data_IF_941783540151
#
_entry.id   IF_941783540151
#
_cell.length_a   1.000
_cell.length_b   1.000
_cell.length_c   1.000
_cell.angle_alpha   90.00
_cell.angle_beta   90.00
_cell.angle_gamma   90.00
#
_symmetry.space_group_name_H-M   'P 1'
#
loop_
_entity.id
_entity.type
_entity.pdbx_description
1 polymer ?
#
# COMPACT_ATOMS: atom_id res chain seq x y z
N UNK A 1 -24.96 3.61 -22.46
CA UNK A 1 -24.14 5.14 -22.33
C UNK A 1 -22.85 5.01 -23.27
N UNK A 2 -23.28 6.65 -23.91
CA UNK A 2 -22.35 6.50 -25.01
C UNK A 2 -21.22 7.52 -23.76
N UNK A 3 -19.75 7.21 -24.32
CA UNK A 3 -18.58 7.40 -23.25
C UNK A 3 -17.83 8.78 -23.78
N UNK A 4 -18.15 9.09 -24.86
CA UNK A 4 -17.66 10.32 -25.85
C UNK A 4 -16.23 10.25 -25.94
N UNK A 5 -15.77 8.89 -26.31
CA UNK A 5 -14.52 8.27 -26.67
C UNK A 5 -13.32 8.43 -25.49
N UNK A 6 -14.13 8.40 -24.41
CA UNK A 6 -13.50 8.00 -22.98
C UNK A 6 -13.08 6.48 -22.86
N UNK A 7 -12.29 6.07 -22.10
CA UNK A 7 -11.94 4.71 -21.86
C UNK A 7 -13.13 4.24 -20.56
N UNK A 8 -13.50 3.14 -20.71
CA UNK A 8 -14.06 2.26 -19.59
C UNK A 8 -12.98 1.67 -19.45
N UNK A 9 -12.85 1.88 -17.71
CA UNK A 9 -11.85 0.69 -16.90
C UNK A 9 -12.90 -0.32 -15.70
N UNK A 10 -12.28 -0.74 -15.37
CA UNK A 10 -12.66 -1.67 -14.19
C UNK A 10 -12.33 -0.59 -13.12
N UNK A 11 -13.50 -0.90 -11.84
CA UNK A 11 -13.32 -0.29 -10.91
C UNK A 11 -11.74 -0.03 -10.20
N UNK A 12 -10.57 0.41 -10.25
CA UNK A 12 -9.33 0.19 -9.33
C UNK A 12 -9.20 -0.48 -7.81
N UNK A 13 -8.64 -1.00 -8.05
CA UNK A 13 -8.67 -2.08 -6.41
C UNK A 13 -6.96 -1.86 -5.75
N UNK A 14 -6.76 -1.27 -4.82
CA UNK A 14 -5.89 -0.71 -3.72
C UNK A 14 -5.59 -1.32 -3.15
N UNK A 15 -4.37 -2.24 -2.76
CA UNK A 15 -3.95 -3.29 -1.43
C UNK A 15 -3.32 -2.12 -0.68
N UNK A 16 -2.82 -1.20 -0.57
CA UNK A 16 -1.41 -0.55 0.18
C UNK A 16 -1.65 1.33 0.06
N UNK A 17 -2.40 1.85 0.87
CA UNK A 17 -2.95 2.77 0.80
C UNK A 17 -2.30 3.57 2.57
N UNK A 18 -1.21 4.49 2.78
CA UNK A 18 -1.35 4.92 4.16
C UNK A 18 -2.20 6.49 3.99
N UNK A 19 -2.52 7.30 2.87
CA UNK A 19 -3.47 8.15 2.70
C UNK A 19 -4.85 9.02 3.86
N UNK A 20 -5.25 7.45 4.46
CA UNK A 20 -6.00 7.74 5.46
C UNK A 20 -5.12 8.23 6.71
N UNK A 21 -4.08 8.17 6.65
CA UNK A 21 -3.16 8.44 8.17
C UNK A 21 -2.98 10.08 7.61
N UNK A 22 -2.58 10.46 7.06
CA UNK A 22 -2.39 12.01 6.33
C UNK A 22 -4.07 12.50 6.57
N UNK A 23 -5.08 11.91 6.53
CA UNK A 23 -5.86 12.72 6.92
C UNK A 23 -6.59 12.56 8.36
N UNK A 24 -6.40 11.59 9.09
CA UNK A 24 -5.63 12.24 10.50
C UNK A 24 -5.30 12.93 10.77
N UNK A 25 -3.93 12.94 10.48
CA UNK A 25 -2.91 14.07 10.76
C UNK A 25 -2.91 14.93 9.88
N UNK A 26 -3.47 15.47 9.28
CA UNK A 26 -3.26 16.34 7.73
C UNK A 26 -1.81 17.30 8.08
N UNK A 27 -1.35 17.51 9.62
CA UNK A 27 -0.26 18.48 9.75
C UNK A 27 0.38 17.56 11.16
N UNK A 28 1.86 17.69 11.44
CA UNK A 28 2.28 17.49 12.32
C UNK A 28 1.60 17.78 13.77
N UNK A 29 1.31 16.87 14.49
CA UNK A 29 0.95 16.82 16.31
C UNK A 29 -0.96 17.12 16.12
N UNK A 30 -1.14 17.67 14.70
CA UNK A 30 -2.69 17.90 14.44
C UNK A 30 -3.55 16.42 13.91
N UNK A 31 -4.02 16.36 15.40
CA UNK A 31 -4.83 15.27 14.73
C UNK A 31 -6.52 15.79 14.59
N UNK A 32 -7.07 15.35 13.51
CA UNK A 32 -8.43 15.50 13.42
C UNK A 32 -9.40 14.26 13.26
N UNK A 33 -10.88 15.13 13.79
CA UNK A 33 -11.49 13.81 14.26
C UNK A 33 -11.96 12.86 13.18
N UNK A 34 -12.08 11.72 13.66
CA UNK A 34 -12.19 10.08 13.06
C UNK A 34 -12.78 10.25 11.43
N UNK A 35 -14.34 10.71 11.63
CA UNK A 35 -15.25 10.23 10.62
C UNK A 35 -15.25 11.75 9.90
N UNK A 36 -14.93 12.97 9.84
CA UNK A 36 -13.96 13.91 8.57
C UNK A 36 -12.98 13.45 7.94
N UNK A 37 -11.85 12.99 8.42
CA UNK A 37 -10.91 12.82 8.32
C UNK A 37 -11.36 11.30 7.02
N UNK A 38 -11.95 10.29 7.63
CA UNK A 38 -12.20 8.97 6.54
C UNK A 38 -13.10 9.57 5.47
N UNK A 39 -13.89 10.54 5.58
CA UNK A 39 -15.01 10.76 4.74
C UNK A 39 -14.31 11.81 3.36
N UNK A 40 -13.37 12.62 4.05
CA UNK A 40 -12.38 13.18 2.93
C UNK A 40 -11.13 12.13 2.23
N UNK A 41 -10.73 11.47 2.70
CA UNK A 41 -9.83 10.29 2.72
C UNK A 41 -11.11 9.49 1.39
N UNK A 42 -12.22 8.79 1.40
CA UNK A 42 -12.75 8.12 0.97
C UNK A 42 -13.23 8.93 -0.36
N UNK A 43 -13.58 10.23 -0.43
CA UNK A 43 -13.16 11.54 -1.70
C UNK A 43 -12.51 11.20 -1.84
N UNK A 44 -11.77 11.36 -1.81
CA UNK A 44 -10.01 10.97 -2.57
C UNK A 44 -9.34 10.17 -3.49
N UNK A 45 -10.07 8.83 -2.97
CA UNK A 45 -9.65 7.57 -3.22
C UNK A 45 -10.53 7.42 -4.40
N UNK A 46 -12.45 7.66 -3.96
CA UNK A 46 -12.72 7.79 -5.15
C UNK A 46 -12.47 8.97 -6.18
N UNK A 47 -12.02 9.64 -6.27
CA UNK A 47 -12.01 10.63 -7.18
C UNK A 47 -10.44 10.11 -8.01
N UNK A 48 -9.74 9.29 -7.32
CA UNK A 48 -8.57 8.35 -7.87
C UNK A 48 -9.54 7.22 -9.24
N UNK A 49 -10.41 7.14 -8.96
CA UNK A 49 -11.09 5.75 -9.62
C UNK A 49 -10.91 4.46 -8.43
N UNK A 50 -10.80 4.73 -7.67
CA UNK A 50 -10.92 3.21 -6.64
C UNK A 50 -11.83 3.18 -6.34
N UNK A 51 -12.09 1.89 -6.67
CA UNK A 51 -13.44 1.35 -5.55
C UNK A 51 -13.68 0.55 -4.72
N UNK A 52 -12.02 -0.31 -4.57
CA UNK A 52 -11.77 -0.91 -3.41
C UNK A 52 -10.64 -0.92 -2.78
N UNK A 53 -10.47 -0.40 -1.54
CA UNK A 53 -9.27 0.11 -1.11
C UNK A 53 -8.93 -0.39 0.03
N UNK A 54 -7.89 -1.00 0.37
CA UNK A 54 -6.72 -1.66 1.77
C UNK A 54 -6.57 -0.49 2.44
N UNK A 55 -6.75 -0.02 3.76
CA UNK A 55 -6.20 1.24 4.16
C UNK A 55 -5.47 0.80 5.09
N UNK A 56 -3.83 1.50 4.76
CA UNK A 56 -2.97 0.81 5.16
C UNK A 56 -2.28 1.51 6.49
N UNK A 57 -3.18 0.95 7.51
CA UNK A 57 -2.99 1.51 9.25
C UNK A 57 -1.75 1.25 10.02
N UNK A 58 -0.45 1.90 9.94
CA UNK A 58 0.35 1.47 11.47
C UNK A 58 0.61 1.02 12.79
N UNK A 59 0.70 -0.41 12.95
CA UNK A 59 1.17 -0.15 14.01
C UNK A 59 2.02 -0.77 14.93
N UNK A 60 2.68 -0.12 16.10
CA UNK A 60 3.53 -0.21 16.39
C UNK A 60 4.74 0.64 16.06
N UNK A 61 5.03 1.59 17.44
CA UNK A 61 5.63 2.61 17.44
C UNK A 61 6.93 2.63 18.31
N UNK A 62 8.42 3.13 17.47
CA UNK A 62 9.20 3.27 18.66
C UNK A 62 9.46 5.04 18.68
N UNK A 63 8.96 5.05 18.00
CA UNK A 63 9.29 7.37 18.01
C UNK A 63 7.82 7.81 18.60
N UNK A 64 7.65 8.45 19.61
CA UNK A 64 6.49 8.95 20.21
C UNK A 64 5.98 10.34 19.38
N UNK A 65 6.40 10.38 18.17
CA UNK A 65 6.09 11.67 17.22
C UNK A 65 5.07 11.14 16.15
N UNK A 66 4.79 9.79 16.00
CA UNK A 66 3.98 9.31 14.97
C UNK A 66 2.61 8.94 15.41
N UNK A 67 1.76 8.52 14.19
CA UNK A 67 0.52 8.40 14.13
C UNK A 67 0.48 6.90 14.69
N UNK A 68 1.12 6.31 14.52
CA UNK A 68 0.91 4.70 15.10
C UNK A 68 0.83 3.93 16.15
N UNK A 69 0.22 5.10 17.33
CA UNK A 69 -0.45 4.73 18.35
C UNK A 69 -1.64 5.81 18.33
N UNK A 70 -2.11 5.90 17.51
CA UNK A 70 -3.35 6.74 17.63
C UNK A 70 -4.24 5.71 18.30
N UNK A 71 -5.70 6.16 18.11
CA UNK A 71 -6.92 5.96 19.42
C UNK A 71 -7.78 4.92 18.07
N UNK A 72 -6.81 3.55 17.59
CA UNK A 72 -7.73 2.96 16.39
C UNK A 72 -8.55 2.51 16.82
N UNK A 73 -9.39 2.26 18.31
CA UNK A 73 -11.02 2.06 18.30
C UNK A 73 -12.05 2.90 17.76
N UNK A 74 -11.35 4.32 17.70
CA UNK A 74 -12.58 5.65 17.31
C UNK A 74 -12.21 5.51 15.58
N UNK A 75 -11.31 5.19 14.82
CA UNK A 75 -11.09 4.99 13.75
C UNK A 75 -11.76 3.57 13.00
N UNK A 76 -11.77 2.53 13.90
CA UNK A 76 -12.58 1.44 13.48
C UNK A 76 -14.15 1.67 13.76
N UNK A 77 -14.89 2.70 14.90
CA UNK A 77 -15.81 2.78 14.77
C UNK A 77 -16.35 3.44 14.23
N UNK A 78 -15.75 4.68 13.18
CA UNK A 78 -15.91 6.19 12.65
C UNK A 78 -16.48 4.67 10.81
N UNK A 79 -15.09 4.31 10.92
CA UNK A 79 -15.52 3.03 9.51
C UNK A 79 -16.41 2.25 9.48
N UNK A 80 -16.78 1.63 10.32
CA UNK A 80 -17.91 0.89 11.30
C UNK A 80 -19.75 1.64 11.26
N UNK A 81 -19.24 2.50 11.33
CA UNK A 81 -20.88 3.85 11.70
C UNK A 81 -20.93 4.33 9.79
N UNK A 82 -19.90 5.10 9.11
CA UNK A 82 -19.65 5.03 7.80
C UNK A 82 -20.40 3.81 6.73
N UNK A 83 -19.66 2.73 7.33
CA UNK A 83 -20.35 1.53 6.50
C UNK A 83 -21.56 1.50 6.32
N UNK A 84 -21.84 1.09 7.74
CA UNK A 84 -23.66 0.98 8.15
C UNK A 84 -24.80 1.70 7.77
N UNK A 85 -24.23 3.16 7.55
CA UNK A 85 -24.70 3.84 7.10
C UNK A 85 -25.04 4.26 6.10
N UNK A 86 -24.07 3.42 4.83
CA UNK A 86 -23.85 3.76 3.44
C UNK A 86 -23.23 5.16 3.09
N UNK A 87 -22.11 5.56 3.77
CA UNK A 87 -22.00 7.23 3.81
C UNK A 87 -20.63 7.29 2.92
N UNK A 88 -19.71 5.80 2.54
CA UNK A 88 -18.86 5.49 1.61
C UNK A 88 -19.27 4.97 0.44
N UNK A 89 -18.30 5.80 -0.52
CA UNK A 89 -18.02 5.93 -1.99
C UNK A 89 -17.21 5.02 -2.41
N UNK A 90 -16.31 4.34 -1.75
CA UNK A 90 -15.43 3.23 -2.37
C UNK A 90 -15.87 1.64 -0.65
N UNK A 91 -15.47 0.75 -1.35
CA UNK A 91 -15.57 -0.36 0.36
C UNK A 91 -14.23 -0.24 0.58
N UNK A 92 -14.12 -0.10 1.89
CA UNK A 92 -12.53 -0.11 2.67
C UNK A 92 -12.55 -1.34 3.18
N UNK A 93 -11.01 -1.83 3.32
CA UNK A 93 -10.57 -3.04 3.75
C UNK A 93 -9.82 -2.51 4.80
N UNK A 94 -9.30 -3.48 5.93
CA UNK A 94 -8.03 -3.03 6.83
C UNK A 94 -6.88 -3.57 6.36
N UNK A 95 -5.66 -2.99 5.88
CA UNK A 95 -4.44 -3.83 6.10
C UNK A 95 -3.47 -3.03 7.51
N UNK A 96 -3.49 -4.07 7.64
CA UNK A 96 -2.44 -3.84 9.07
C UNK A 96 -1.13 -3.70 8.90
N UNK A 97 -0.25 -2.57 8.98
CA UNK A 97 1.45 -2.68 8.93
C UNK A 97 1.69 -2.91 10.34
N UNK A 98 2.65 -4.08 10.32
CA UNK A 98 2.62 -4.25 11.81
C UNK A 98 4.18 -3.76 12.14
N UNK A 99 4.44 -2.76 12.75
CA UNK A 99 5.97 -2.36 13.00
C UNK A 99 6.99 -3.41 14.00
N UNK A 100 7.79 -5.01 13.65
CA UNK A 100 8.20 -6.17 14.37
C UNK A 100 9.13 -5.57 15.56
N UNK A 101 10.21 -4.84 15.16
CA UNK A 101 10.94 -4.32 16.20
C UNK A 101 10.10 -3.31 17.66
N UNK A 102 9.11 -2.67 17.51
CA UNK A 102 8.65 -1.89 17.90
C UNK A 102 8.30 -2.72 19.40
N UNK A 103 7.98 -2.55 20.76
CA UNK A 103 7.88 -3.09 22.02
C UNK A 103 6.13 -3.22 21.98
N UNK A 104 5.39 -2.07 21.30
CA UNK A 104 3.99 -2.02 21.99
C UNK A 104 2.95 -2.66 20.69
N UNK A 105 3.72 -3.06 19.29
CA UNK A 105 2.89 -3.38 18.18
C UNK A 105 1.88 -4.33 18.28
N UNK A 106 1.68 -5.65 19.07
CA UNK A 106 1.06 -6.31 19.60
C UNK A 106 -0.22 -5.43 20.16
N UNK A 107 0.07 -4.82 21.78
CA UNK A 107 -1.04 -3.87 22.02
C UNK A 107 -1.80 -2.99 21.12
N UNK A 108 -0.77 -2.31 20.31
CA UNK A 108 -1.26 -1.44 19.47
C UNK A 108 -2.58 -2.24 18.14
N UNK A 109 -2.13 -3.73 17.97
CA UNK A 109 -2.96 -4.95 17.48
C UNK A 109 -4.25 -5.04 18.05
N UNK A 110 -4.23 -4.51 19.23
CA UNK A 110 -5.39 -5.31 19.83
C UNK A 110 -6.50 -4.89 19.37
N UNK A 111 -6.98 -3.76 19.10
CA UNK A 111 -8.39 -3.20 18.16
C UNK A 111 -8.74 -3.78 16.76
N UNK A 112 -7.63 -4.51 15.87
CA UNK A 112 -7.86 -4.82 14.84
C UNK A 112 -8.54 -6.26 14.93
N UNK A 113 -7.96 -7.27 16.26
CA UNK A 113 -8.08 -8.60 16.53
C UNK A 113 -9.47 -9.04 16.33
N UNK A 114 -9.76 -9.86 15.03
CA UNK A 114 -11.08 -10.10 14.80
C UNK A 114 -12.10 -9.26 14.08
N UNK A 115 -11.55 -8.00 13.60
CA UNK A 115 -12.44 -6.99 12.74
C UNK A 115 -12.57 -7.61 11.48
N UNK A 116 -13.86 -7.58 11.04
CA UNK A 116 -14.62 -8.00 9.89
C UNK A 116 -13.61 -7.35 8.93
N UNK A 117 -13.49 -6.68 9.19
CA UNK A 117 -12.61 -5.84 7.56
C UNK A 117 -11.02 -5.91 7.52
N UNK A 118 -10.56 -6.70 8.67
CA UNK A 118 -8.97 -6.62 8.42
C UNK A 118 -9.03 -7.88 7.15
N UNK A 119 -8.08 -7.81 6.37
CA UNK A 119 -7.90 -8.55 5.55
C UNK A 119 -6.84 -8.96 4.90
N UNK A 120 -5.70 -8.07 5.42
CA UNK A 120 -4.01 -8.14 5.12
C UNK A 120 -3.47 -7.66 6.34
N UNK A 121 -2.10 -8.39 6.50
CA UNK A 121 -1.16 -8.03 7.47
C UNK A 121 0.13 -7.77 7.15
N UNK A 122 0.90 -6.75 6.82
CA UNK A 122 2.00 -6.16 6.77
C UNK A 122 3.42 -6.68 7.62
N UNK A 123 4.33 -7.10 7.43
CA UNK A 123 5.38 -7.72 8.69
C UNK A 123 6.29 -6.28 8.18
N UNK A 124 6.37 -5.10 8.89
CA UNK A 124 7.35 -4.50 8.19
C UNK A 124 9.01 -4.68 9.78
N UNK A 125 10.11 -4.44 9.33
CA UNK A 125 11.31 -4.04 10.02
C UNK A 125 12.15 -2.92 9.57
N UNK A 126 11.90 -1.90 10.07
CA UNK A 126 12.53 -0.52 9.43
C UNK A 126 13.94 -0.10 10.15
N UNK A 127 14.26 -1.14 11.17
CA UNK A 127 15.45 -1.25 11.85
C UNK A 127 16.89 -0.79 11.07
N UNK A 128 17.85 0.34 11.21
CA UNK A 128 19.09 0.38 10.46
C UNK A 128 19.39 -0.60 10.47
N UNK A 129 20.30 -1.01 9.16
CA UNK A 129 20.71 -2.18 8.88
C UNK A 129 19.63 -3.51 8.54
N UNK A 130 18.95 -3.40 8.25
CA UNK A 130 18.05 -4.28 8.18
C UNK A 130 17.57 -3.50 6.95
N UNK A 131 16.28 -4.59 5.94
CA UNK A 131 15.65 -4.52 4.86
C UNK A 131 16.21 -3.54 4.05
N UNK A 132 15.07 -2.28 4.23
CA UNK A 132 15.35 -0.91 3.14
C UNK A 132 16.71 -0.70 3.45
N UNK A 133 16.87 -0.84 5.00
CA UNK A 133 18.08 0.15 5.55
C UNK A 133 19.27 -0.89 6.08
N UNK A 134 19.22 -1.74 4.95
CA UNK A 134 20.70 -2.51 4.81
C UNK A 134 21.63 -1.65 4.73
N UNK A 135 21.92 -0.61 3.70
CA UNK A 135 23.30 0.12 3.59
C UNK A 135 22.73 1.14 4.84
N UNK A 136 23.66 1.03 5.87
CA UNK A 136 24.02 2.05 7.33
C UNK A 136 24.39 3.40 6.29
N UNK A 137 25.27 3.74 5.33
CA UNK A 137 25.66 4.77 5.08
C UNK A 137 24.43 5.76 4.36
N UNK A 138 22.99 5.03 3.46
CA UNK A 138 22.15 5.41 2.89
C UNK A 138 21.25 5.84 4.16
N UNK A 139 20.93 4.76 4.62
CA UNK A 139 20.41 5.50 6.11
C UNK A 139 20.49 6.76 6.70
N UNK A 140 22.22 6.48 7.24
CA UNK A 140 22.89 7.55 7.77
C UNK A 140 22.64 8.73 6.74
N UNK A 141 22.85 9.29 5.42
CA UNK A 141 22.34 10.05 4.55
C UNK A 141 20.85 10.34 4.83
N UNK A 142 19.76 9.67 4.92
CA UNK A 142 18.55 9.80 4.45
C UNK A 142 18.04 10.69 6.24
N UNK A 143 18.47 10.06 7.06
CA UNK A 143 18.15 10.20 8.64
C UNK A 143 18.89 11.59 8.55
N UNK A 144 20.13 12.09 8.58
CA UNK A 144 20.75 12.86 8.71
C UNK A 144 20.49 14.43 8.07
N UNK A 145 19.97 14.09 6.99
CA UNK A 145 19.39 15.05 5.63
C UNK A 145 17.79 15.38 5.75
N UNK A 146 16.51 14.38 6.49
CA UNK A 146 15.15 14.70 6.60
C UNK A 146 15.14 14.87 7.41
N UNK A 147 15.66 14.20 8.97
CA UNK A 147 15.55 14.36 10.00
C UNK A 147 16.13 15.17 10.65
N UNK A 148 17.23 15.70 10.57
CA UNK A 148 18.11 16.55 11.02
C UNK A 148 18.79 16.64 12.13
N UNK A 149 18.92 15.03 11.94
CA UNK A 149 20.16 14.13 13.29
C UNK A 149 21.32 14.31 12.94
N UNK A 150 22.00 14.69 14.50
CA UNK A 150 23.74 14.60 14.34
C UNK A 150 24.49 13.10 14.33
N UNK A 151 25.52 13.33 13.98
CA UNK A 151 26.06 11.19 14.04
C UNK A 151 25.91 10.90 14.94
N UNK A 152 26.32 11.37 16.17
CA UNK A 152 25.68 10.89 17.31
C UNK A 152 24.55 10.42 17.79
N UNK A 153 23.04 11.18 17.30
CA UNK A 153 22.02 10.68 17.66
C UNK A 153 21.91 9.68 17.04
N UNK A 154 22.62 9.99 15.43
CA UNK A 154 21.90 8.32 14.62
C UNK A 154 22.99 7.27 14.93
N UNK A 155 23.62 7.21 15.70
CA UNK A 155 24.94 5.73 16.02
C UNK A 155 23.81 5.75 17.49
N UNK A 156 23.45 6.07 18.43
CA UNK A 156 22.76 6.13 19.36
C UNK A 156 21.60 5.59 19.09
N UNK A 157 20.96 6.13 18.26
CA UNK A 157 19.30 5.35 17.43
C UNK A 157 19.53 3.85 16.92
N UNK A 158 20.59 3.71 16.31
CA UNK A 158 20.89 2.48 15.34
C UNK A 158 20.86 1.60 16.78
N UNK A 159 21.96 1.47 17.40
CA UNK A 159 22.60 0.62 18.69
C UNK A 159 21.00 0.25 19.24
N UNK A 160 19.93 1.22 19.76
CA UNK A 160 19.03 1.31 20.17
C UNK A 160 17.81 0.44 19.31
N UNK A 161 18.07 1.28 18.30
CA UNK A 161 16.97 0.31 17.18
C UNK A 161 17.19 -1.29 17.26
N UNK A 162 18.63 -1.73 16.83
CA UNK A 162 18.96 -3.03 17.10
C UNK A 162 19.01 -4.06 18.11
N UNK A 163 18.60 -3.38 19.50
CA UNK A 163 18.49 -3.76 21.07
C UNK A 163 17.17 -4.17 20.75
N UNK A 164 15.79 -3.04 20.45
CA UNK A 164 14.72 -3.53 20.03
C UNK A 164 14.55 -4.96 19.07
N UNK A 165 14.94 -4.59 18.16
CA UNK A 165 14.89 -5.57 17.19
C UNK A 165 15.31 -7.05 17.39
N UNK A 166 16.39 -7.43 17.80
CA UNK A 166 16.76 -8.25 18.95
C UNK A 166 15.97 -9.01 19.83
N UNK A 167 14.90 -8.11 20.91
CA UNK A 167 14.38 -8.54 21.26
C UNK A 167 12.69 -8.84 21.59
N UNK A 168 12.38 -8.57 19.85
CA UNK A 168 10.60 -8.16 19.78
C UNK A 168 10.48 -8.55 18.36
N UNK A 169 11.28 -8.45 17.13
CA UNK A 169 10.90 -8.32 15.92
C UNK A 169 10.51 -10.22 15.19
N UNK A 170 11.24 -11.44 16.34
CA UNK A 170 11.24 -12.23 15.91
C UNK A 170 9.49 -12.80 17.08
N UNK A 171 9.69 -12.63 18.21
CA UNK A 171 8.41 -12.94 18.60
C UNK A 171 7.39 -12.24 18.33
N UNK A 172 7.22 -10.93 18.02
CA UNK A 172 6.07 -10.40 17.13
C UNK A 172 6.07 -11.08 15.46
N UNK A 173 6.92 -11.30 14.50
CA UNK A 173 6.80 -12.22 13.52
C UNK A 173 5.83 -13.16 14.08
N UNK A 174 6.34 -14.43 14.58
CA UNK A 174 5.88 -15.82 15.29
C UNK A 174 4.14 -15.22 15.32
N UNK A 175 3.68 -14.57 16.15
CA UNK A 175 2.49 -13.95 16.65
C UNK A 175 1.83 -13.84 15.27
N UNK A 176 1.91 -12.51 14.31
CA UNK A 176 1.68 -12.17 13.24
C UNK A 176 1.33 -13.11 12.17
N UNK A 177 2.59 -14.09 12.10
CA UNK A 177 2.60 -15.36 11.09
C UNK A 177 1.35 -16.18 11.97
N UNK A 178 1.30 -16.73 13.17
CA UNK A 178 0.43 -17.97 13.64
C UNK A 178 -1.05 -17.00 13.64
N UNK A 179 -1.24 -16.01 13.57
CA UNK A 179 -2.41 -15.13 13.64
C UNK A 179 -3.23 -14.72 12.29
N UNK A 180 -2.30 -14.77 11.37
CA UNK A 180 -2.97 -14.36 9.81
C UNK A 180 -3.05 -15.81 9.63
N UNK A 181 -2.55 -17.47 9.81
CA UNK A 181 -2.72 -18.64 9.33
C UNK A 181 -4.08 -18.87 10.13
N UNK A 182 -4.25 -18.46 11.18
CA UNK A 182 -5.64 -19.26 12.12
C UNK A 182 -6.55 -18.29 11.51
N UNK A 183 -6.51 -17.49 11.24
CA UNK A 183 -7.97 -16.37 10.82
C UNK A 183 -7.75 -16.01 9.52
N UNK A 184 -7.42 -16.76 8.52
CA UNK A 184 -7.47 -16.84 6.84
C UNK A 184 -6.96 -15.43 6.55
N UNK A 185 -6.52 -14.52 7.31
CA UNK A 185 -6.19 -13.21 7.06
C UNK A 185 -4.58 -13.82 5.95
N UNK A 186 -4.80 -12.66 4.53
CA UNK A 186 -3.57 -12.89 3.89
C UNK A 186 -2.43 -11.64 4.74
N UNK A 187 -1.06 -12.74 4.58
CA UNK A 187 0.41 -11.93 4.86
C UNK A 187 0.75 -11.19 3.41
N UNK A 188 1.77 -10.19 4.01
CA UNK A 188 2.52 -9.60 3.09
C UNK A 188 3.85 -9.39 3.43
N UNK A 189 5.22 -9.75 3.18
CA UNK A 189 6.49 -9.06 3.51
C UNK A 189 6.54 -7.82 3.15
N UNK A 190 6.86 -6.69 3.70
CA UNK A 190 7.79 -5.66 3.60
C UNK A 190 9.22 -5.07 3.24
N UNK A 191 9.71 -4.08 2.35
CA UNK A 191 11.06 -4.02 2.08
C UNK A 191 12.12 -5.44 1.86
N UNK A 192 11.48 -6.34 1.27
CA UNK A 192 12.72 -7.65 0.88
C UNK A 192 13.59 -6.72 -0.11
N UNK A 193 14.65 -7.40 0.57
CA UNK A 193 16.23 -6.90 -0.33
C UNK A 193 16.57 -7.82 -0.67
N UNK A 194 16.48 -9.17 0.16
CA UNK A 194 17.54 -10.03 -0.47
C UNK A 194 16.89 -11.54 -0.39
N UNK A 195 17.21 -12.14 -1.46
CA UNK A 195 16.45 -13.76 -1.73
C UNK A 195 16.06 -14.73 -0.40
N UNK A 196 16.87 -14.33 0.58
CA UNK A 196 16.68 -14.75 2.16
C UNK A 196 15.71 -14.43 2.49
N UNK A 197 15.33 -12.91 2.58
CA UNK A 197 14.15 -12.70 3.22
C UNK A 197 12.62 -12.93 2.36
N UNK A 198 12.84 -12.85 0.89
CA UNK A 198 11.70 -13.53 0.38
C UNK A 198 11.42 -15.11 0.64
N UNK A 199 12.71 -15.96 0.37
CA UNK A 199 12.39 -17.20 1.35
C UNK A 199 11.48 -17.56 2.70
N UNK A 200 12.16 -16.90 3.50
CA UNK A 200 11.58 -16.74 4.59
C UNK A 200 10.34 -16.10 4.86
N UNK A 201 10.11 -14.71 3.95
CA UNK A 201 8.42 -14.83 4.06
C UNK A 201 7.49 -15.85 3.07
N UNK A 202 8.04 -16.49 2.22
CA UNK A 202 7.42 -17.70 1.62
C UNK A 202 7.49 -18.68 2.49
N UNK A 203 8.39 -19.35 2.94
CA UNK A 203 7.79 -20.45 4.00
C UNK A 203 6.90 -19.74 5.38
N UNK A 204 6.85 -18.34 5.54
CA UNK A 204 5.66 -18.04 6.39
C UNK A 204 4.35 -18.28 6.11
N UNK A 205 4.05 -18.36 5.11
CA UNK A 205 2.86 -18.26 4.17
C UNK A 205 2.94 -16.84 3.65
N UNK A 206 3.45 -16.13 3.34
CA UNK A 206 3.32 -14.90 2.82
C UNK A 206 2.41 -15.04 1.04
N UNK A 207 1.76 -14.09 0.61
CA UNK A 207 1.06 -13.82 -0.55
C UNK A 207 2.08 -13.12 -1.54
N UNK A 208 2.49 -11.90 -0.61
CA UNK A 208 2.31 -10.76 -1.24
C UNK A 208 4.24 -10.07 -0.90
N UNK A 209 4.77 -9.89 -1.66
CA UNK A 209 6.29 -8.93 -1.37
C UNK A 209 5.79 -7.67 -1.95
N UNK A 210 5.94 -6.75 -0.80
CA UNK A 210 5.55 -5.00 -0.83
C UNK A 210 6.90 -3.92 -0.71
N UNK A 211 7.29 -4.06 -1.96
CA UNK A 211 8.16 -2.62 -2.00
C UNK A 211 9.79 -3.66 -2.12
N UNK A 212 9.98 -4.70 -2.98
CA UNK A 212 11.02 -5.35 -2.90
C UNK A 212 12.01 -4.45 -3.15
N UNK A 213 12.75 -4.22 -2.43
CA UNK A 213 13.91 -3.25 -2.60
C UNK A 213 15.20 -3.00 -3.84
N UNK A 214 15.22 -4.64 -4.53
CA UNK A 214 16.28 -5.21 -5.35
C UNK A 214 15.61 -5.98 -6.54
N UNK A 215 16.17 -5.67 -7.57
CA UNK A 215 15.64 -6.90 -8.46
C UNK A 215 15.79 -8.12 -7.97
N UNK A 216 16.95 -8.59 -7.41
CA UNK A 216 16.81 -9.85 -6.92
C UNK A 216 16.14 -10.01 -5.94
N UNK A 217 15.76 -9.62 -5.00
CA UNK A 217 14.13 -9.98 -4.47
C UNK A 217 13.02 -9.93 -4.80
N UNK A 218 12.65 -9.32 -6.32
CA UNK A 218 11.60 -9.26 -6.75
C UNK A 218 11.95 -10.79 -7.53
N UNK A 219 12.87 -11.06 -8.34
CA UNK A 219 13.30 -12.49 -8.71
C UNK A 219 12.50 -13.45 -8.05
N UNK A 220 13.24 -13.42 -6.65
CA UNK A 220 13.07 -14.55 -6.23
C UNK A 220 11.79 -14.23 -5.41
N UNK A 221 11.24 -13.69 -5.08
CA UNK A 221 9.66 -13.48 -5.06
C UNK A 221 8.66 -14.23 -6.03
N UNK A 222 8.92 -13.75 -7.36
CA UNK A 222 8.32 -14.60 -7.96
C UNK A 222 8.72 -15.96 -8.69
N UNK A 223 9.76 -16.50 -8.74
CA UNK A 223 10.07 -18.09 -8.45
C UNK A 223 9.62 -18.59 -7.30
N UNK A 224 9.30 -17.70 -6.15
CA UNK A 224 8.06 -18.56 -4.73
C UNK A 224 6.87 -18.34 -4.98
N UNK A 225 6.61 -17.89 -6.21
CA UNK A 225 5.12 -17.28 -6.59
C UNK A 225 4.34 -16.24 -5.70
N UNK A 226 4.86 -15.67 -5.19
CA UNK A 226 4.47 -14.35 -4.39
C UNK A 226 4.39 -13.17 -5.07
N UNK A 227 3.18 -12.64 -5.46
CA UNK A 227 3.24 -11.77 -6.19
C UNK A 227 3.86 -10.31 -5.68
N UNK A 228 4.70 -9.57 -6.77
CA UNK A 228 5.17 -8.28 -6.07
C UNK A 228 3.93 -6.91 -6.28
N UNK A 229 4.26 -6.27 -5.04
CA UNK A 229 3.52 -4.68 -5.19
C UNK A 229 5.05 -4.13 -5.39
N UNK A 230 4.53 -3.08 -6.07
CA UNK A 230 5.21 -1.44 -6.12
C UNK A 230 4.51 -0.33 -5.79
N UNK A 231 4.88 0.69 -5.29
CA UNK A 231 4.35 2.24 -5.46
C UNK A 231 3.85 2.74 -6.76
N UNK A 232 2.77 3.37 -6.96
CA UNK A 232 2.39 4.16 -8.11
C UNK A 232 3.52 5.06 -8.68
N UNK A 233 3.41 6.15 -7.02
CA UNK A 233 4.89 7.14 -6.72
C UNK A 233 5.80 6.86 -7.62
N UNK A 234 6.71 5.32 -6.91
CA UNK A 234 7.69 5.28 -8.29
C UNK A 234 8.18 5.36 -9.61
N UNK A 235 6.91 4.74 -10.07
CA UNK A 235 6.72 4.85 -11.83
C UNK A 235 6.64 6.12 -12.18
N UNK A 236 5.82 7.42 -11.44
CA UNK A 236 5.53 8.74 -11.72
C UNK A 236 7.02 9.52 -11.73
N UNK A 237 8.01 9.06 -10.28
CA UNK A 237 8.75 10.07 -10.07
C UNK A 237 10.04 9.32 -10.97
N UNK A 238 9.86 8.52 -11.63
CA UNK A 238 10.59 7.67 -12.92
C UNK A 238 11.74 7.12 -11.96
N UNK A 239 11.42 6.72 -10.54
CA UNK A 239 12.33 5.96 -9.65
C UNK A 239 11.85 5.86 -8.13
N UNK A 240 12.59 5.16 -7.20
CA UNK A 240 12.97 5.30 -5.95
C UNK A 240 13.51 6.88 -4.93
N UNK A 241 13.24 7.22 -3.96
CA UNK A 241 13.46 7.99 -3.30
C UNK A 241 14.38 7.29 -2.74
N UNK A 242 14.65 6.09 -2.40
CA UNK A 242 15.49 6.15 -1.37
C UNK A 242 16.30 4.83 -1.95
N UNK A 243 16.94 5.18 -3.62
CA UNK A 243 18.07 4.33 -4.27
C UNK A 243 17.41 2.70 -4.80
N UNK A 244 16.16 2.63 -3.73
CA UNK A 244 15.81 1.14 -4.59
C UNK A 244 15.69 0.63 -5.91
N UNK A 245 15.19 -0.42 -6.31
CA UNK A 245 15.26 -0.69 -7.87
C UNK A 245 13.74 0.00 -8.64
N UNK A 246 13.66 0.58 -9.58
CA UNK A 246 12.61 1.24 -10.18
C UNK A 246 11.76 0.16 -10.59
N UNK A 247 10.52 0.22 -10.05
CA UNK A 247 8.98 -0.54 -10.58
C UNK A 247 8.98 -0.23 -12.12
N UNK A 248 9.38 0.70 -12.70
CA UNK A 248 9.42 0.16 -14.08
C UNK A 248 10.49 -0.32 -14.86
N UNK A 249 11.56 -1.01 -14.23
CA UNK A 249 12.86 -1.95 -14.14
C UNK A 249 11.90 -3.29 -14.16
N UNK A 250 10.93 -3.46 -12.80
CA UNK A 250 10.60 -4.56 -12.59
C UNK A 250 9.79 -5.16 -13.39
N UNK A 251 9.06 -3.90 -13.98
CA UNK A 251 7.87 -4.07 -15.06
C UNK A 251 8.17 -4.75 -16.51
N UNK A 252 9.45 -4.13 -16.76
CA UNK A 252 10.47 -4.68 -18.04
C UNK A 252 10.65 -5.56 -17.58
N UNK A 253 11.16 -6.47 -16.47
CA UNK A 253 11.80 -7.57 -16.18
C UNK A 253 10.37 -8.56 -16.25
N UNK A 254 9.32 -8.61 -16.39
CA UNK A 254 7.80 -9.17 -16.03
C UNK A 254 7.95 -9.66 -14.76
N UNK A 255 8.06 -8.56 -13.95
CA UNK A 255 8.26 -8.82 -12.36
C UNK A 255 7.28 -7.78 -11.67
N UNK A 256 6.29 -7.03 -12.15
CA UNK A 256 6.07 -6.05 -11.47
C UNK A 256 3.88 -6.85 -11.69
N UNK A 257 3.56 -7.12 -10.62
CA UNK A 257 1.98 -8.28 -10.46
C UNK A 257 1.23 -6.76 -10.45
N UNK A 258 1.31 -5.96 -8.93
CA UNK A 258 0.59 -5.39 -8.51
C UNK A 258 1.76 -3.65 -8.28
N UNK A 259 0.63 -2.47 -8.88
CA UNK A 259 0.57 -1.36 -7.92
C UNK A 259 -0.06 -0.92 -7.12
N UNK A 260 0.22 0.04 -6.07
CA UNK A 260 -0.26 0.34 -5.48
C UNK A 260 -0.32 1.80 -4.76
N UNK A 261 -1.58 2.96 -4.44
CA UNK A 261 -0.40 4.56 -4.38
C UNK A 261 0.34 4.65 -2.92
N UNK A 262 0.05 3.59 -2.38
CA UNK A 262 1.28 4.26 -1.16
C UNK A 262 0.45 5.56 -0.42
N UNK A 263 1.08 6.52 -0.73
CA UNK A 263 0.97 8.06 -0.24
C UNK A 263 -0.02 8.85 -0.92
N UNK A 264 0.03 8.26 -2.16
CA UNK A 264 -0.93 9.54 -3.24
C UNK A 264 -2.05 8.68 -4.36
N UNK A 265 -3.15 8.78 -3.88
CA UNK A 265 -4.33 8.02 -4.16
C UNK A 265 -4.16 7.66 -6.14
N UNK A 266 -4.04 8.81 -6.60
CA UNK A 266 -4.00 9.24 -7.82
C UNK A 266 -3.03 9.19 -8.72
N UNK A 267 -1.79 8.76 -8.40
CA UNK A 267 -0.76 7.81 -8.52
C UNK A 267 -0.60 6.72 -9.76
N UNK A 268 -1.79 6.28 -9.19
CA UNK A 268 -1.98 4.38 -9.38
C UNK A 268 -2.26 4.95 -11.40
N UNK A 269 -3.83 5.89 -11.38
CA UNK A 269 -4.05 5.71 -13.09
C UNK A 269 -2.67 6.44 -13.65
N UNK A 270 -2.37 7.25 -13.17
CA UNK A 270 -0.64 8.30 -13.50
C UNK A 270 0.57 7.38 -13.76
N UNK A 271 0.79 6.16 -13.02
CA UNK A 271 1.29 5.34 -13.22
C UNK A 271 1.27 4.38 -14.30
N UNK A 272 0.17 3.73 -14.35
CA UNK A 272 -0.93 3.28 -15.64
C UNK A 272 -0.34 3.79 -16.49
N UNK A 273 -0.68 4.77 -17.02
CA UNK A 273 -0.88 5.52 -18.30
C UNK A 273 0.69 5.49 -18.19
N UNK A 274 1.71 6.78 -17.83
CA UNK A 274 3.21 6.29 -17.81
C UNK A 274 4.00 4.80 -18.47
N UNK A 275 3.76 4.24 -17.92
CA UNK A 275 4.44 2.68 -18.31
C UNK A 275 3.47 2.48 -19.80
N UNK A 276 2.54 2.89 -20.24
CA UNK A 276 1.92 2.68 -21.56
C UNK A 276 2.61 3.50 -22.26
N UNK A 277 2.88 5.10 -22.08
CA UNK A 277 3.43 6.34 -23.14
C UNK A 277 4.75 6.00 -23.39
N UNK A 278 5.38 4.89 -21.69
CA UNK A 278 6.85 4.39 -22.45
C UNK A 278 7.08 3.51 -22.96
N UNK A 279 6.10 2.64 -23.27
CA UNK A 279 5.87 1.49 -23.81
C UNK A 279 6.57 0.45 -23.51
N UNK A 280 6.29 0.52 -21.78
CA UNK A 280 6.57 -0.73 -21.27
C UNK A 280 6.05 -1.73 -21.01
N UNK A 281 4.76 -0.98 -20.78
CA UNK A 281 3.52 -2.80 -20.48
C UNK A 281 2.39 -2.16 -21.66
N UNK A 282 1.54 -2.86 -21.91
CA UNK A 282 0.02 -2.82 -22.98
C UNK A 282 -0.58 -2.27 -21.96
N UNK A 283 -1.55 -1.57 -22.68
CA UNK A 283 -2.61 -0.76 -21.91
C UNK A 283 -3.22 -1.85 -21.20
N UNK A 284 -3.90 -3.15 -21.76
CA UNK A 284 -4.63 -4.39 -20.54
C UNK A 284 -3.56 -4.87 -19.47
N UNK A 285 -2.18 -4.73 -19.82
CA UNK A 285 -1.18 -5.10 -18.71
C UNK A 285 -1.02 -4.10 -17.82
N UNK A 286 -1.08 -2.81 -18.01
CA UNK A 286 -0.31 -1.65 -17.15
C UNK A 286 -2.20 -1.62 -16.81
N UNK A 287 -3.46 -1.70 -16.97
CA UNK A 287 -4.76 -1.44 -16.45
C UNK A 287 -4.70 -2.99 -15.07
N UNK A 288 -4.13 -4.05 -15.19
CA UNK A 288 -4.35 -5.46 -14.74
C UNK A 288 -3.83 -5.23 -13.12
N UNK A 289 -2.45 -4.11 -13.49
CA UNK A 289 -1.81 -4.23 -12.23
C UNK A 289 -2.56 -3.38 -10.84
N UNK A 290 -3.18 -2.47 -11.54
CA UNK A 290 -4.55 -1.95 -10.69
C UNK A 290 -5.55 -2.57 -10.19
N UNK A 291 -6.19 -3.44 -11.23
CA UNK A 291 -7.54 -4.04 -11.19
C UNK A 291 -7.68 -5.42 -10.79
N UNK A 292 -7.43 -6.23 -11.77
CA UNK A 292 -7.98 -7.51 -11.71
C UNK A 292 -6.82 -8.30 -10.77
N UNK A 293 -5.51 -7.90 -10.92
CA UNK A 293 -4.50 -8.64 -10.05
C UNK A 293 -4.56 -8.39 -8.84
N UNK A 294 -4.82 -7.31 -8.02
CA UNK A 294 -4.59 -6.75 -6.87
C UNK A 294 -6.61 -7.50 -6.45
N UNK A 295 -7.31 -7.90 -7.40
CA UNK A 295 -9.01 -7.75 -6.59
C UNK A 295 -8.25 -9.61 -6.49
N UNK A 296 -7.77 -10.26 -7.30
CA UNK A 296 -7.31 -11.95 -7.12
C UNK A 296 -6.50 -12.18 -6.38
N UNK A 297 -5.20 -11.42 -5.85
CA UNK A 297 -3.90 -11.40 -4.40
C UNK A 297 -5.42 -11.05 -3.25
N UNK A 298 -6.43 -10.59 -3.19
CA UNK A 298 -7.29 -10.01 -2.69
C UNK A 298 -8.38 -10.97 -1.93
N UNK A 299 -8.14 -12.02 -2.94
CA UNK A 299 -9.61 -13.06 -2.89
C UNK A 299 -11.08 -12.77 -3.38
N UNK A 300 -10.93 -11.70 -4.33
CA UNK A 300 -12.15 -10.77 -4.84
C UNK A 300 -12.00 -11.23 -6.50
N UNK A 301 -12.48 -12.32 -6.89
CA UNK A 301 -12.60 -12.87 -7.79
C UNK A 301 -13.94 -11.72 -8.81
N UNK A 302 -14.94 -11.20 -7.73
CA UNK A 302 -15.97 -10.96 -8.52
C UNK A 302 -15.94 -9.43 -9.32
N UNK A 303 -14.86 -9.11 -9.02
CA UNK A 303 -14.26 -7.61 -9.58
C UNK A 303 -13.03 -7.18 -10.48
N UNK A 304 -12.62 -6.10 -10.71
CA UNK A 304 -11.36 -6.26 -11.70
C UNK A 304 -11.57 -6.41 -12.59
N UNK A 305 -12.28 -6.86 -13.39
CA UNK A 305 -12.75 -7.20 -15.27
C UNK A 305 -13.82 -6.31 -15.09
N UNK A 306 -14.10 -6.18 -16.60
CA UNK A 306 -15.32 -6.14 -17.34
C UNK A 306 -15.97 -7.04 -18.04
N UNK A 307 -16.94 -7.88 -17.74
CA UNK A 307 -17.29 -9.36 -17.73
C UNK A 307 -19.14 -8.83 -17.02
N UNK A 308 -19.63 -9.73 -18.00
CA UNK A 308 -21.14 -9.80 -17.38
C UNK A 308 -21.10 -10.87 -16.22
N UNK A 309 -22.06 -10.99 -15.46
CA UNK A 309 -22.02 -11.59 -14.24
C UNK A 309 -20.86 -11.08 -12.75
N UNK A 310 -19.80 -10.25 -13.09
CA UNK A 310 -19.23 -9.74 -12.22
C UNK A 310 -19.66 -7.91 -11.99
N UNK A 311 -19.02 -7.77 -10.47
CA UNK A 311 -19.61 -6.72 -10.08
C UNK A 311 -19.36 -5.17 -10.48
N UNK A 312 -20.43 -4.38 -10.80
CA UNK A 312 -20.14 -3.43 -11.41
C UNK A 312 -19.13 -2.15 -11.08
N UNK A 313 -18.03 -2.55 -10.77
CA UNK A 313 -17.33 -1.43 -10.10
C UNK A 313 -16.39 -0.70 -11.66
N UNK A 314 -16.69 0.29 -11.59
CA UNK A 314 -16.74 1.13 -13.38
C UNK A 314 -15.70 2.55 -13.07
N UNK A 315 -14.72 2.71 -14.07
CA UNK A 315 -14.16 3.77 -14.11
C UNK A 315 -14.09 4.25 -15.26
N UNK A 316 -14.80 5.43 -15.48
CA UNK A 316 -14.57 6.62 -16.80
C UNK A 316 -13.63 7.24 -16.31
N UNK A 317 -12.49 7.16 -17.60
CA UNK A 317 -11.39 7.78 -18.26
C UNK A 317 -11.30 8.85 -19.03
N UNK A 318 -11.11 9.77 -18.80
CA UNK A 318 -10.49 10.88 -20.56
C UNK A 318 -8.95 11.03 -19.88
N UNK A 319 -8.92 10.94 -21.87
CA UNK A 319 -7.43 11.37 -21.83
C UNK A 319 -6.91 12.59 -22.26
N UNK A 320 -6.76 13.64 -21.67
CA UNK A 320 -6.98 15.46 -21.82
C UNK A 320 -5.31 15.19 -22.39
N UNK A 321 -5.07 15.81 -23.29
CA UNK A 321 -4.04 16.19 -24.13
C UNK A 321 -3.33 17.56 -23.12
N UNK A 322 -1.92 17.33 -23.16
CA UNK A 322 -1.37 18.60 -22.30
C UNK A 322 -0.60 19.43 -23.48
N UNK A 323 -0.23 20.57 -22.93
CA UNK A 323 0.01 21.67 -24.55
C UNK A 323 1.87 21.17 -24.75
N UNK A 324 2.27 20.31 -24.14
CA UNK A 324 3.54 19.52 -24.17
C UNK A 324 3.48 18.19 -25.04
N UNK A 325 2.37 17.52 -25.82
CA UNK A 325 2.27 16.79 -26.33
C UNK A 325 1.77 15.66 -25.00
N UNK A 326 1.97 15.51 -23.58
CA UNK A 326 1.42 14.66 -22.81
C UNK A 326 0.33 14.49 -22.67
N UNK A 327 -0.19 13.16 -22.31
CA UNK A 327 -1.37 12.69 -22.12
C UNK A 327 -1.37 12.49 -20.67
N UNK A 328 -2.82 13.48 -19.71
CA UNK A 328 -3.01 13.28 -18.46
C UNK A 328 -4.33 12.14 -18.46
N UNK A 329 -4.63 11.27 -17.62
CA UNK A 329 -5.67 10.78 -17.48
C UNK A 329 -6.66 11.03 -16.07
N UNK A 330 -8.17 11.76 -16.75
CA UNK A 330 -8.53 12.47 -15.90
C UNK A 330 -9.75 11.31 -15.49
N UNK A 331 -10.60 10.68 -14.00
CA UNK A 331 -11.56 10.27 -13.39
C UNK A 331 -12.83 11.42 -14.12
N UNK A 332 -13.49 10.87 -14.98
CA UNK A 332 -14.95 11.65 -15.04
C UNK A 332 -15.98 11.16 -14.30
N UNK A 333 -15.87 9.87 -14.14
CA UNK A 333 -17.08 9.19 -13.27
C UNK A 333 -16.38 7.94 -12.68
N UNK A 334 -17.43 7.15 -11.56
CA UNK A 334 -16.76 6.26 -10.96
C UNK A 334 -18.21 5.60 -10.29
N UNK A 335 -18.69 4.49 -10.64
CA UNK A 335 -19.28 3.52 -10.26
C UNK A 335 -18.97 2.02 -9.38
N UNK A 336 -19.79 2.11 -8.37
CA UNK A 336 -19.39 1.25 -7.31
C UNK A 336 -20.83 0.15 -7.30
N UNK A 337 -20.55 -0.95 -7.46
CA UNK A 337 -21.92 -1.65 -7.14
C UNK A 337 -23.06 -1.07 -8.15
N UNK A 338 -22.48 -0.48 -9.61
CA UNK A 338 -23.36 -0.59 -10.47
C UNK A 338 -24.40 1.38 -9.83
N UNK A 339 -23.79 1.60 -8.83
CA UNK A 339 -24.12 3.03 -8.30
C UNK A 339 -23.68 3.90 -8.63
N UNK A 340 -23.40 5.22 -9.27
CA UNK A 340 -22.58 6.13 -9.30
C UNK A 340 -22.39 6.72 -8.02
N UNK A 341 -20.59 6.82 -7.92
CA UNK A 341 -20.51 7.27 -6.41
C UNK A 341 -19.26 8.88 -7.14
N UNK A 342 -19.04 8.97 -7.53
CA UNK A 342 -18.38 10.81 -8.36
C UNK A 342 -18.98 10.91 -9.84
#
# INVERSE_FOLDING_TARGET
MDLDGDYLLPGLVELHTDNFERHLMPRPKVHWAEMPALLGHDAEIAAAGITTVFDALGVGEADTDSLRGAPWDRVLEAMDTAGARDLLRAEHHLHVRCELPAPNTIDLFTPFHGHPRLSLISLMDHTPGQRQWENLAQARIYYTGKKGWSHEKFERQVAHSATLQAQYAQPHRAYFVDYCRTHGIALASHDDTTAAHVAQAHAEGAALSEFPTTLAAARAAHERGLLTVMGGPNVVRGGSHSGNVAAAELARAGLLDILSSDYVPGSLLSAVMQLVQDQVLALHQAVATVTCNPARAAGMPDRGELAPGLRADLVQVHMAELPDGNRQAVVRGVWREGRRVL
#
